data_IF_900245408210
#
_entry.id   IF_900245408210
#
_cell.length_a   1.000
_cell.length_b   1.000
_cell.length_c   1.000
_cell.angle_alpha   90.00
_cell.angle_beta   90.00
_cell.angle_gamma   90.00
#
_symmetry.space_group_name_H-M   'P 1'
#
loop_
_entity.id
_entity.type
_entity.pdbx_description
1 polymer ?
#
# COMPACT_ATOMS: atom_id res chain seq x y z
N UNK A 1 -27.52 67.88 53.86
CA UNK A 1 -27.23 68.76 53.69
C UNK A 1 -25.85 69.25 53.51
N UNK A 2 -25.40 69.96 52.59
CA UNK A 2 -24.05 70.93 52.08
C UNK A 2 -22.75 70.34 52.10
N UNK A 3 -22.43 69.88 50.86
CA UNK A 3 -21.94 70.47 49.93
C UNK A 3 -20.82 71.36 49.75
N UNK A 4 -20.11 71.47 48.85
CA UNK A 4 -18.83 71.86 48.00
C UNK A 4 -17.76 71.17 47.26
N UNK A 5 -17.83 71.51 46.17
CA UNK A 5 -17.39 72.51 45.16
C UNK A 5 -16.12 72.61 45.01
N UNK A 6 -15.83 72.29 43.61
CA UNK A 6 -14.64 73.08 42.77
C UNK A 6 -13.04 72.82 42.97
N UNK A 7 -13.03 72.14 41.93
CA UNK A 7 -11.79 72.63 40.56
C UNK A 7 -10.43 73.39 41.31
N UNK A 8 -9.68 72.28 40.95
CA UNK A 8 -8.31 73.14 40.65
C UNK A 8 -6.91 72.26 39.67
N UNK A 9 -6.73 72.67 38.73
CA UNK A 9 -5.54 72.38 37.76
C UNK A 9 -3.96 72.21 38.55
N UNK A 10 -3.08 71.40 37.86
CA UNK A 10 -2.22 71.11 37.53
C UNK A 10 -1.33 69.99 37.32
N UNK A 11 -0.33 70.15 36.23
CA UNK A 11 0.64 69.84 35.86
C UNK A 11 1.05 68.37 35.66
N UNK A 12 1.15 67.95 34.55
CA UNK A 12 2.47 67.83 33.70
C UNK A 12 2.90 66.37 33.67
N UNK A 13 3.17 65.51 32.33
CA UNK A 13 4.62 65.45 31.80
C UNK A 13 4.36 64.16 30.92
N UNK A 14 5.14 64.44 29.70
CA UNK A 14 5.69 63.42 28.90
C UNK A 14 4.75 62.81 27.43
N UNK A 15 4.84 63.08 26.20
CA UNK A 15 4.57 62.09 25.21
C UNK A 15 5.54 62.05 25.06
N UNK A 16 6.11 61.04 24.98
CA UNK A 16 6.99 60.18 23.84
C UNK A 16 6.67 59.29 23.22
N UNK A 17 6.86 58.88 22.07
CA UNK A 17 5.87 59.10 20.96
C UNK A 17 6.25 57.12 20.90
N UNK A 18 5.46 55.94 20.55
CA UNK A 18 5.31 54.53 20.23
C UNK A 18 4.64 54.28 18.94
N UNK A 19 5.52 54.56 17.67
CA UNK A 19 4.72 54.12 16.08
C UNK A 19 4.98 52.39 16.36
N UNK A 20 3.65 51.57 17.09
CA UNK A 20 3.55 50.54 17.06
C UNK A 20 3.66 49.80 15.69
N UNK A 21 5.10 49.54 15.10
CA UNK A 21 4.85 48.64 13.54
C UNK A 21 4.42 47.31 14.16
N UNK A 22 2.63 47.22 14.17
CA UNK A 22 2.69 45.73 14.43
C UNK A 22 2.83 45.21 13.24
N UNK A 23 3.89 44.33 13.15
CA UNK A 23 4.16 43.07 12.32
C UNK A 23 3.53 42.30 12.08
N UNK A 24 2.31 42.01 11.92
CA UNK A 24 1.48 41.06 11.35
C UNK A 24 2.08 40.24 11.31
N UNK A 25 2.58 38.94 11.53
CA UNK A 25 3.24 37.82 11.57
C UNK A 25 1.51 36.83 11.37
N UNK A 26 0.80 36.98 10.66
CA UNK A 26 -0.79 35.93 10.88
C UNK A 26 -0.06 34.48 10.53
N UNK A 27 0.64 33.73 11.57
CA UNK A 27 0.97 32.50 11.23
C UNK A 27 -0.85 31.83 10.99
N UNK A 28 -0.59 31.25 9.93
CA UNK A 28 -1.69 30.60 9.05
C UNK A 28 -1.90 29.03 9.95
N UNK A 29 -2.49 29.09 10.94
CA UNK A 29 -3.03 27.74 11.69
C UNK A 29 -3.81 26.95 10.56
N UNK A 30 -2.89 26.34 9.57
CA UNK A 30 -4.15 25.51 9.12
C UNK A 30 -4.93 24.39 10.29
N UNK A 31 -5.95 25.19 9.56
CA UNK A 31 -6.90 24.28 10.78
C UNK A 31 -7.33 22.63 11.18
N UNK A 32 -6.75 22.35 11.79
CA UNK A 32 -6.06 21.41 12.52
C UNK A 32 -7.77 20.07 12.17
N UNK A 33 -7.71 19.58 11.37
CA UNK A 33 -8.43 18.26 10.77
C UNK A 33 -8.46 17.41 11.78
N UNK A 34 -10.01 17.58 12.55
CA UNK A 34 -9.56 16.53 14.14
C UNK A 34 -11.03 15.81 14.09
N UNK A 35 -11.31 14.33 13.75
CA UNK A 35 -12.85 14.04 13.79
C UNK A 35 -13.78 14.16 14.76
N UNK A 36 -14.55 13.68 14.76
CA UNK A 36 -16.11 14.41 15.64
C UNK A 36 -15.81 12.91 16.64
N UNK A 37 -15.35 11.73 16.15
CA UNK A 37 -15.46 10.76 17.12
C UNK A 37 -14.62 9.81 16.47
N UNK A 38 -13.33 8.41 17.33
CA UNK A 38 -12.81 7.67 16.73
C UNK A 38 -13.48 6.30 16.62
N UNK A 39 -14.88 6.35 17.25
CA UNK A 39 -15.70 5.03 16.78
C UNK A 39 -16.64 4.77 15.79
N UNK A 40 -17.07 3.46 15.14
CA UNK A 40 -17.50 4.05 14.47
C UNK A 40 -19.17 3.54 15.31
N UNK A 41 -20.44 3.72 14.50
CA UNK A 41 -21.71 3.14 14.72
C UNK A 41 -21.67 2.02 14.47
N UNK A 42 -22.14 1.49 16.22
CA UNK A 42 -22.99 -0.06 16.75
C UNK A 42 -23.45 -0.56 15.71
N UNK A 43 -25.00 0.51 15.82
CA UNK A 43 -26.09 -0.06 15.41
C UNK A 43 -26.46 0.58 14.01
N UNK A 44 -26.84 -0.11 12.75
CA UNK A 44 -27.43 0.53 11.84
C UNK A 44 -28.89 0.82 12.16
N UNK A 45 -28.84 2.33 11.36
CA UNK A 45 -30.28 3.43 11.42
C UNK A 45 -31.01 2.58 10.36
N UNK A 46 -30.68 2.06 9.53
CA UNK A 46 -31.20 1.70 7.59
C UNK A 46 -31.20 0.04 7.58
N UNK A 47 -32.26 -0.29 6.79
CA UNK A 47 -32.69 -1.80 6.98
C UNK A 47 -31.53 -1.98 5.47
N UNK A 48 -30.98 -3.89 5.46
CA UNK A 48 -29.72 -3.77 4.93
C UNK A 48 -30.07 -3.46 3.32
N UNK A 49 -31.91 -4.03 3.10
CA UNK A 49 -31.94 -3.89 1.73
C UNK A 49 -31.79 -2.60 1.13
N UNK A 50 -31.97 -1.76 2.07
CA UNK A 50 -31.74 -0.18 1.73
C UNK A 50 -30.85 0.15 1.07
N UNK A 51 -29.77 -0.06 2.18
CA UNK A 51 -28.31 0.52 1.97
C UNK A 51 -27.84 -0.23 1.02
N UNK A 52 -28.09 -1.22 0.91
CA UNK A 52 -27.42 -2.35 -0.58
C UNK A 52 -27.97 -2.24 -1.77
N UNK A 53 -29.60 -1.58 -2.31
CA UNK A 53 -30.06 -1.11 -3.19
C UNK A 53 -29.50 0.13 -3.73
N UNK A 54 -29.35 1.38 -2.26
CA UNK A 54 -28.97 2.34 -2.45
C UNK A 54 -27.57 2.09 -3.14
N UNK A 55 -26.25 1.60 -2.58
CA UNK A 55 -25.26 1.44 -2.84
C UNK A 55 -24.72 0.42 -4.16
N UNK A 56 -25.50 -0.19 -4.59
CA UNK A 56 -25.74 -0.65 -6.37
C UNK A 56 -26.00 -0.10 -6.83
N UNK A 57 -26.67 1.11 -6.97
CA UNK A 57 -27.46 2.12 -7.60
C UNK A 57 -26.15 3.06 -7.55
N UNK A 58 -25.61 3.06 -6.37
CA UNK A 58 -24.33 3.90 -6.80
C UNK A 58 -23.03 3.73 -7.37
N UNK A 59 -22.82 2.41 -7.65
CA UNK A 59 -21.53 2.26 -7.90
C UNK A 59 -21.39 2.45 -9.32
N UNK A 60 -22.02 2.23 -10.46
CA UNK A 60 -21.14 2.77 -11.59
C UNK A 60 -20.77 4.04 -11.59
N UNK A 61 -21.61 5.12 -10.56
CA UNK A 61 -21.14 6.46 -10.67
C UNK A 61 -19.55 6.50 -10.05
N UNK A 62 -19.71 5.60 -8.95
CA UNK A 62 -18.40 5.83 -8.56
C UNK A 62 -17.16 5.41 -9.33
N UNK A 63 -17.47 3.77 -10.13
CA UNK A 63 -16.12 3.39 -10.46
C UNK A 63 -16.41 4.18 -11.54
N UNK A 64 -17.06 5.18 -12.32
CA UNK A 64 -16.73 6.04 -13.60
C UNK A 64 -16.20 6.88 -12.79
N UNK A 65 -16.31 7.69 -11.75
CA UNK A 65 -15.23 8.42 -10.98
C UNK A 65 -14.01 8.15 -10.47
N UNK A 66 -13.76 7.16 -10.20
CA UNK A 66 -12.05 6.44 -9.93
C UNK A 66 -11.33 6.03 -11.17
N UNK A 67 -12.35 5.53 -12.57
CA UNK A 67 -11.57 5.04 -13.61
C UNK A 67 -11.33 6.89 -14.42
N UNK A 68 -11.79 7.31 -14.76
CA UNK A 68 -11.53 8.98 -14.59
C UNK A 68 -10.44 9.61 -14.08
N UNK A 69 -10.61 9.10 -12.95
CA UNK A 69 -9.14 9.85 -12.14
C UNK A 69 -8.05 8.73 -12.32
N UNK A 70 -8.06 7.93 -12.49
CA UNK A 70 -6.51 6.71 -13.04
C UNK A 70 -6.71 6.93 -14.28
N UNK A 71 -7.46 7.99 -15.62
CA UNK A 71 -7.42 8.16 -16.98
C UNK A 71 -6.37 9.38 -16.96
N UNK A 72 -6.72 10.07 -16.18
CA UNK A 72 -6.37 11.51 -15.54
C UNK A 72 -4.40 11.29 -15.35
N UNK A 73 -4.52 10.45 -14.61
CA UNK A 73 -3.91 10.21 -13.99
C UNK A 73 -2.33 9.39 -14.92
N UNK A 74 -2.94 8.60 -15.52
CA UNK A 74 -1.65 7.38 -15.95
C UNK A 74 -2.09 7.20 -17.55
N UNK A 75 -1.05 6.88 -18.73
CA UNK A 75 -1.05 6.43 -19.44
C UNK A 75 -1.89 4.45 -19.44
N UNK A 76 -3.09 3.96 -19.20
CA UNK A 76 -3.73 2.82 -18.89
C UNK A 76 -3.00 1.47 -19.86
N UNK A 77 -2.80 1.93 -21.43
CA UNK A 77 -2.53 0.97 -22.33
C UNK A 77 -1.47 -0.14 -22.01
N UNK A 78 -2.11 -0.98 -22.05
CA UNK A 78 -1.22 -2.76 -22.07
C UNK A 78 0.11 -2.48 -23.36
N UNK A 79 1.21 -2.18 -22.59
CA UNK A 79 2.35 -2.23 -22.80
C UNK A 79 3.29 -3.14 -22.35
N UNK A 80 3.27 -4.32 -22.49
CA UNK A 80 4.47 -5.53 -21.75
C UNK A 80 5.77 -4.87 -22.69
N UNK A 81 6.94 -5.20 -21.50
CA UNK A 81 8.43 -5.50 -22.14
C UNK A 81 8.67 -6.63 -22.54
N UNK A 82 9.24 -6.16 -24.05
CA UNK A 82 9.68 -7.30 -24.81
C UNK A 82 10.56 -8.41 -23.88
N UNK A 83 10.40 -8.96 -23.78
CA UNK A 83 10.82 -10.42 -23.11
C UNK A 83 11.46 -10.26 -22.30
N UNK A 84 10.72 -9.65 -21.30
CA UNK A 84 10.46 -9.35 -19.93
C UNK A 84 9.20 -10.13 -18.88
N UNK A 85 9.04 -11.60 -18.16
CA UNK A 85 8.03 -11.96 -17.94
C UNK A 85 7.91 -11.70 -16.20
N UNK A 86 7.04 -12.03 -15.53
CA UNK A 86 6.79 -12.50 -13.97
C UNK A 86 7.05 -14.35 -14.20
N UNK A 87 7.20 -14.77 -13.01
CA UNK A 87 7.58 -16.05 -12.80
C UNK A 87 6.97 -17.39 -13.94
N UNK A 88 5.68 -17.26 -14.39
CA UNK A 88 5.14 -17.87 -14.94
C UNK A 88 4.38 -17.32 -16.62
N UNK A 89 5.20 -16.29 -16.93
CA UNK A 89 5.03 -15.87 -18.03
C UNK A 89 4.03 -14.76 -18.40
N UNK A 90 3.74 -14.03 -17.27
CA UNK A 90 2.72 -12.79 -17.37
C UNK A 90 3.68 -11.69 -17.40
N UNK A 91 3.44 -11.10 -18.76
CA UNK A 91 4.52 -9.78 -19.37
C UNK A 91 4.19 -8.74 -17.99
N UNK A 92 5.85 -8.18 -17.89
CA UNK A 92 6.02 -7.00 -17.03
C UNK A 92 5.83 -5.84 -18.05
N UNK A 93 5.02 -4.68 -17.19
CA UNK A 93 4.43 -3.94 -17.99
C UNK A 93 5.61 -2.47 -18.55
N UNK A 94 5.82 -1.72 -19.58
CA UNK A 94 7.37 -1.31 -19.41
C UNK A 94 6.80 0.32 -19.55
N UNK A 95 7.76 1.33 -19.05
CA UNK A 95 7.71 2.84 -19.70
C UNK A 95 7.09 3.48 -18.28
N UNK A 96 6.97 4.57 -17.98
CA UNK A 96 6.67 5.64 -16.87
C UNK A 96 5.14 5.70 -17.24
N UNK A 97 4.47 5.51 -16.62
CA UNK A 97 2.56 5.84 -17.17
C UNK A 97 2.28 6.55 -16.56
N UNK A 98 2.61 7.17 -15.54
CA UNK A 98 2.31 8.67 -14.56
C UNK A 98 2.50 9.72 -16.19
N UNK A 99 1.17 10.45 -16.19
CA UNK A 99 1.17 11.38 -17.07
C UNK A 99 1.97 12.81 -16.38
N UNK A 100 2.39 13.81 -17.15
CA UNK A 100 3.33 14.28 -16.97
C UNK A 100 1.84 16.36 -17.00
N UNK A 101 1.91 16.80 -16.08
CA UNK A 101 1.30 18.31 -16.87
C UNK A 101 1.83 18.78 -17.77
N UNK A 102 0.81 19.54 -18.58
CA UNK A 102 0.93 19.88 -19.83
C UNK A 102 2.30 21.00 -20.00
N UNK A 103 3.14 20.58 -21.27
CA UNK A 103 4.57 21.34 -21.51
C UNK A 103 5.11 21.10 -20.63
N UNK A 104 5.04 20.32 -19.44
CA UNK A 104 6.44 19.83 -18.64
C UNK A 104 6.85 18.86 -19.27
N UNK A 105 8.35 18.38 -18.35
CA UNK A 105 9.27 17.49 -19.18
C UNK A 105 9.96 16.99 -17.43
N UNK A 106 10.06 15.68 -17.36
CA UNK A 106 11.27 15.19 -16.60
C UNK A 106 12.21 16.05 -16.02
N UNK A 107 13.21 16.02 -17.18
CA UNK A 107 14.33 16.96 -17.33
C UNK A 107 13.98 18.80 -16.24
N UNK A 108 12.87 19.13 -16.79
CA UNK A 108 12.31 20.83 -15.92
C UNK A 108 11.72 20.25 -14.37
N UNK A 109 11.11 19.54 -14.80
CA UNK A 109 11.04 19.37 -12.73
C UNK A 109 12.09 18.55 -11.67
N UNK A 110 13.52 17.53 -12.99
CA UNK A 110 13.77 17.33 -11.90
C UNK A 110 15.17 18.76 -11.52
N UNK A 111 15.17 19.82 -12.36
CA UNK A 111 15.73 20.50 -12.07
C UNK A 111 15.49 21.97 -11.12
N UNK A 112 13.84 21.56 -10.59
CA UNK A 112 13.18 22.64 -9.86
C UNK A 112 13.35 22.44 -8.31
N UNK A 113 13.44 23.18 -7.40
CA UNK A 113 13.26 22.57 -5.67
C UNK A 113 11.88 22.01 -5.56
N UNK A 114 11.64 21.64 -4.71
CA UNK A 114 10.27 21.20 -4.17
C UNK A 114 9.32 21.92 -3.97
N UNK A 115 9.69 23.04 -3.66
CA UNK A 115 8.53 24.60 -3.43
C UNK A 115 8.35 24.81 -4.69
N UNK A 116 9.54 25.04 -5.93
CA UNK A 116 9.17 25.42 -7.07
C UNK A 116 8.14 24.60 -8.13
N UNK A 117 7.95 23.26 -7.52
CA UNK A 117 7.18 22.31 -8.14
C UNK A 117 5.77 22.35 -7.42
N UNK A 118 5.73 23.06 -6.14
CA UNK A 118 4.75 23.05 -5.33
C UNK A 118 3.95 24.07 -5.94
N UNK A 119 4.93 25.49 -6.04
CA UNK A 119 4.08 26.36 -5.99
C UNK A 119 3.51 27.01 -7.65
N UNK A 120 4.05 25.86 -8.71
CA UNK A 120 3.66 25.83 -10.00
C UNK A 120 2.36 24.59 -10.61
N UNK A 121 1.85 23.87 -9.03
CA UNK A 121 0.95 22.95 -9.36
C UNK A 121 1.93 21.66 -10.21
N UNK A 122 3.21 21.68 -10.33
CA UNK A 122 3.55 21.01 -11.51
C UNK A 122 4.09 19.56 -11.07
N UNK A 123 3.77 19.23 -9.74
CA UNK A 123 4.34 17.57 -9.30
C UNK A 123 3.08 16.62 -10.22
N UNK A 124 3.47 15.96 -10.70
CA UNK A 124 2.38 14.51 -11.37
C UNK A 124 1.08 14.21 -10.61
N UNK A 125 0.58 14.54 -11.37
CA UNK A 125 -1.04 13.96 -10.66
C UNK A 125 -0.92 12.25 -10.29
N UNK A 126 -0.11 11.23 -11.13
CA UNK A 126 -0.16 10.16 -10.62
C UNK A 126 0.78 10.40 -9.25
N UNK A 127 1.69 10.67 -8.94
CA UNK A 127 2.66 10.64 -7.85
C UNK A 127 1.86 11.53 -6.78
N UNK A 128 0.68 12.06 -6.63
CA UNK A 128 -0.63 12.20 -5.60
C UNK A 128 -0.57 10.62 -5.10
N UNK A 129 -1.17 11.11 -3.72
CA UNK A 129 -1.65 9.72 -3.26
C UNK A 129 -2.95 9.28 -4.05
N UNK A 130 -2.98 8.07 -4.31
CA UNK A 130 -4.22 6.84 -4.41
C UNK A 130 -5.08 6.96 -3.85
N UNK A 131 -5.95 7.65 -3.78
CA UNK A 131 -7.41 7.37 -3.09
C UNK A 131 -8.09 5.98 -3.15
N UNK A 132 -8.59 5.46 -1.96
CA UNK A 132 -9.56 4.08 -2.51
C UNK A 132 -10.93 4.84 -3.69
N UNK A 133 -11.18 3.30 -4.17
CA UNK A 133 -12.30 4.37 -5.35
C UNK A 133 -13.10 4.80 -4.59
N UNK A 134 -13.69 4.07 -3.21
CA UNK A 134 -14.92 4.62 -2.90
C UNK A 134 -14.35 5.26 -1.41
N UNK A 135 -13.61 6.04 -1.48
CA UNK A 135 -12.84 6.76 -0.05
C UNK A 135 -13.75 6.77 1.20
N UNK A 136 -14.58 7.34 0.92
CA UNK A 136 -15.63 7.39 2.44
C UNK A 136 -16.10 6.45 2.92
N UNK A 137 -16.22 4.94 2.46
CA UNK A 137 -16.57 3.82 2.62
C UNK A 137 -15.57 2.87 3.28
N UNK A 138 -14.66 3.19 2.09
CA UNK A 138 -13.23 2.31 2.69
C UNK A 138 -13.64 0.98 2.40
N UNK A 139 -12.59 -0.15 2.95
CA UNK A 139 -12.61 -1.15 2.99
C UNK A 139 -12.20 -2.15 2.77
N UNK A 140 -11.83 -3.39 2.34
CA UNK A 140 -10.65 -4.34 1.45
C UNK A 140 -11.53 -4.62 -0.28
N UNK A 141 -10.32 -4.38 -0.80
CA UNK A 141 -11.18 -4.77 -2.28
C UNK A 141 -10.14 -5.97 -3.24
N UNK A 142 -10.81 -6.73 -3.75
CA UNK A 142 -10.15 -7.67 -4.09
C UNK A 142 -10.09 -7.57 -5.87
N UNK A 143 -9.02 -8.29 -6.42
CA UNK A 143 -9.43 -8.53 -8.10
C UNK A 143 -10.09 -9.20 -8.77
N UNK A 144 -10.50 -9.49 -9.83
CA UNK A 144 -11.43 -9.91 -10.40
C UNK A 144 -11.03 -11.29 -10.56
N UNK A 145 -9.82 -11.58 -10.88
CA UNK A 145 -9.60 -12.76 -11.49
C UNK A 145 -9.79 -13.80 -10.00
N UNK A 146 -9.18 -13.06 -9.22
CA UNK A 146 -9.03 -13.80 -7.74
C UNK A 146 -10.42 -14.31 -7.18
N UNK A 147 -11.64 -13.28 -7.14
CA UNK A 147 -13.07 -13.78 -6.60
C UNK A 147 -13.74 -14.92 -7.33
N UNK A 148 -13.09 -14.51 -8.88
CA UNK A 148 -13.53 -15.49 -10.07
C UNK A 148 -13.38 -16.87 -9.52
N UNK A 149 -11.64 -17.33 -9.16
CA UNK A 149 -11.03 -18.43 -9.00
C UNK A 149 -11.48 -18.86 -7.53
N UNK A 150 -11.57 -17.74 -6.53
CA UNK A 150 -12.09 -18.92 -5.09
C UNK A 150 -13.31 -19.03 -5.08
N UNK A 151 -14.44 -18.43 -5.82
CA UNK A 151 -15.61 -18.51 -6.43
C UNK A 151 -15.90 -19.79 -6.85
N UNK A 152 -15.10 -20.02 -7.88
CA UNK A 152 -15.20 -21.59 -8.57
C UNK A 152 -14.77 -22.90 -7.56
N UNK A 153 -13.30 -22.60 -7.10
CA UNK A 153 -13.05 -23.56 -5.84
C UNK A 153 -13.89 -23.92 -4.87
N UNK A 154 -14.50 -22.94 -4.47
CA UNK A 154 -14.64 -22.72 -2.64
C UNK A 154 -16.38 -22.75 -2.64
N UNK A 155 -16.94 -22.08 -3.44
CA UNK A 155 -18.15 -21.31 -3.23
C UNK A 155 -18.60 -20.32 -2.75
N UNK A 156 -17.40 -19.38 -1.84
CA UNK A 156 -17.11 -18.13 -1.34
C UNK A 156 -17.25 -17.16 -1.99
N UNK A 157 -17.72 -16.00 -1.93
CA UNK A 157 -18.19 -14.82 -2.92
C UNK A 157 -17.00 -13.63 -2.27
N UNK A 158 -16.18 -13.10 -2.40
CA UNK A 158 -15.50 -12.22 -1.98
C UNK A 158 -15.67 -10.60 -3.06
N UNK A 159 -17.01 -10.74 -3.80
CA UNK A 159 -17.68 -8.97 -4.41
C UNK A 159 -18.25 -8.56 -3.50
N UNK A 160 -17.86 -7.20 -4.12
CA UNK A 160 -18.75 -5.97 -3.41
C UNK A 160 -19.77 -5.32 -3.88
N UNK A 161 -21.14 -5.33 -3.47
CA UNK A 161 -22.09 -4.71 -4.49
C UNK A 161 -21.45 -3.59 -4.69
N UNK A 162 -21.19 -2.69 -3.77
CA UNK A 162 -20.99 -1.31 -3.66
C UNK A 162 -19.73 -0.96 -5.09
N UNK A 163 -18.77 -1.69 -5.41
CA UNK A 163 -18.10 -0.83 -6.18
C UNK A 163 -16.56 -2.63 -6.41
N UNK A 164 -16.35 -2.09 -7.95
CA UNK A 164 -15.18 -3.47 -8.39
C UNK A 164 -13.56 -2.75 -7.58
N UNK A 165 -12.97 -3.61 -8.37
CA UNK A 165 -11.21 -3.15 -8.48
C UNK A 165 -10.91 -2.15 -9.51
N UNK A 166 -10.06 -1.12 -9.15
CA UNK A 166 -9.78 -0.25 -9.88
C UNK A 166 -8.55 -0.38 -10.95
N UNK A 167 -7.38 -0.60 -10.42
CA UNK A 167 -6.73 -1.01 -11.60
C UNK A 167 -6.61 -2.27 -12.44
N UNK A 168 -6.24 -1.83 -13.70
CA UNK A 168 -6.46 -2.73 -14.91
C UNK A 168 -5.51 -4.24 -14.53
N UNK A 169 -6.00 -4.92 -14.60
CA UNK A 169 -5.30 -6.84 -14.59
C UNK A 169 -3.69 -6.76 -14.86
N UNK A 170 -3.18 -5.99 -16.43
CA UNK A 170 -2.18 -5.63 -16.46
C UNK A 170 -1.33 -5.36 -15.94
N UNK A 171 -1.52 -4.79 -14.96
CA UNK A 171 -0.83 -3.87 -14.07
C UNK A 171 -0.69 -4.70 -12.73
N UNK A 172 -1.44 -5.45 -12.40
CA UNK A 172 -1.71 -6.27 -11.43
C UNK A 172 -0.47 -8.26 -11.26
N UNK A 173 0.02 -8.23 -10.28
CA UNK A 173 0.65 -9.46 -10.34
C UNK A 173 0.13 -10.83 -10.91
N UNK A 174 0.90 -11.33 -11.15
CA UNK A 174 0.53 -12.83 -11.81
C UNK A 174 -0.06 -13.53 -11.00
N UNK A 175 -0.95 -14.08 -10.92
CA UNK A 175 -1.65 -15.30 -10.68
C UNK A 175 -2.25 -16.11 -11.07
N UNK A 176 -2.58 -17.71 -10.40
CA UNK A 176 -1.88 -17.59 -9.46
C UNK A 176 -0.40 -17.74 -9.29
N UNK A 177 -0.03 -16.90 -8.08
CA UNK A 177 1.53 -16.90 -7.96
C UNK A 177 2.16 -18.12 -7.80
N UNK A 178 3.41 -18.67 -7.66
CA UNK A 178 4.38 -19.39 -7.07
C UNK A 178 4.94 -19.55 -5.88
N UNK A 179 4.97 -20.91 -5.75
CA UNK A 179 4.82 -20.57 -4.14
C UNK A 179 6.62 -21.13 -3.96
N UNK A 180 7.38 -20.55 -3.30
CA UNK A 180 8.98 -21.21 -3.07
C UNK A 180 8.81 -21.83 -2.02
N UNK A 181 9.96 -22.30 -0.80
CA UNK A 181 10.31 -23.02 0.07
C UNK A 181 11.38 -23.05 0.35
N UNK A 182 11.78 -21.78 1.71
CA UNK A 182 13.23 -22.21 2.28
C UNK A 182 13.77 -23.33 2.84
N UNK A 183 12.41 -24.35 3.13
CA UNK A 183 13.17 -25.63 3.14
C UNK A 183 13.36 -26.45 2.38
N UNK A 184 12.94 -26.71 1.32
CA UNK A 184 12.91 -27.06 -0.04
C UNK A 184 13.33 -26.54 -1.48
N UNK A 185 14.32 -26.16 -1.78
CA UNK A 185 14.86 -24.98 -2.37
C UNK A 185 15.02 -25.65 -3.99
N UNK A 186 14.61 -27.03 -3.61
CA UNK A 186 14.53 -28.42 -4.53
C UNK A 186 13.39 -28.46 -5.59
N UNK A 187 12.34 -28.18 -4.96
CA UNK A 187 11.26 -28.56 -6.04
C UNK A 187 10.89 -27.24 -6.91
N UNK A 188 11.15 -25.61 -6.57
CA UNK A 188 10.84 -24.74 -7.38
C UNK A 188 9.00 -24.45 -6.93
N UNK A 189 8.42 -23.96 -7.73
CA UNK A 189 6.86 -24.08 -7.75
C UNK A 189 5.73 -25.05 -6.77
N UNK A 190 6.36 -25.06 -5.71
CA UNK A 190 5.01 -26.06 -4.85
C UNK A 190 3.95 -25.75 -5.12
N UNK A 191 3.25 -24.81 -5.55
CA UNK A 191 1.46 -24.46 -5.57
C UNK A 191 1.21 -25.52 -7.15
N UNK A 192 2.39 -26.07 -7.96
CA UNK A 192 2.17 -26.25 -8.89
C UNK A 192 0.93 -25.74 -9.97
N UNK A 193 1.45 -23.98 -9.93
CA UNK A 193 0.68 -23.42 -10.49
C UNK A 193 -1.07 -23.09 -9.84
N UNK A 194 -1.30 -23.88 -8.91
CA UNK A 194 -2.81 -23.38 -8.40
C UNK A 194 -2.83 -22.36 -7.32
N UNK A 195 -4.09 -21.82 -7.65
CA UNK A 195 -4.08 -21.55 -6.50
C UNK A 195 -4.76 -22.09 -5.23
N UNK A 196 -3.85 -21.99 -4.19
CA UNK A 196 -3.79 -23.01 -2.56
C UNK A 196 -5.30 -22.57 -2.07
N UNK A 197 -6.13 -23.07 -1.69
CA UNK A 197 -7.33 -23.34 -0.77
C UNK A 197 -7.60 -24.01 0.09
N UNK A 198 -8.58 -24.28 0.83
CA UNK A 198 -9.16 -25.36 1.98
C UNK A 198 -9.50 -26.47 1.10
N UNK A 199 -9.56 -26.81 -0.31
CA UNK A 199 -9.91 -27.52 -1.22
C UNK A 199 -8.62 -28.73 -1.12
N UNK A 200 -7.37 -28.12 -1.93
CA UNK A 200 -6.20 -28.62 -2.61
C UNK A 200 -5.26 -28.57 -1.83
N UNK A 201 -4.88 -27.53 -0.23
CA UNK A 201 -3.66 -27.68 0.03
C UNK A 201 -3.22 -28.88 0.56
N UNK A 202 -3.80 -29.39 1.08
CA UNK A 202 -3.22 -30.91 1.84
C UNK A 202 -2.87 -31.50 0.66
N UNK A 203 -3.85 -32.30 -0.16
CA UNK A 203 -2.78 -32.83 -1.09
C UNK A 203 -1.83 -32.29 -2.22
N UNK A 204 -1.63 -30.59 -1.99
CA UNK A 204 -0.42 -30.24 -2.60
C UNK A 204 0.94 -30.25 -1.58
N UNK A 205 0.61 -30.41 -0.47
CA UNK A 205 1.81 -29.90 0.57
C UNK A 205 1.94 -31.14 1.45
N UNK A 206 1.28 -32.02 1.22
CA UNK A 206 1.58 -33.87 2.44
C UNK A 206 2.75 -34.14 1.63
N UNK A 207 3.57 -34.40 3.01
CA UNK A 207 5.20 -34.94 2.41
C UNK A 207 6.01 -33.78 2.08
N UNK A 208 5.73 -32.87 1.80
CA UNK A 208 6.46 -31.37 1.99
C UNK A 208 6.21 -30.72 2.85
N UNK A 209 5.67 -30.27 3.37
CA UNK A 209 5.32 -29.52 5.06
C UNK A 209 5.73 -30.74 5.99
N UNK A 210 5.75 -30.15 7.31
CA UNK A 210 5.74 -30.91 8.15
C UNK A 210 4.39 -30.35 8.68
N UNK A 211 3.83 -31.62 9.72
CA UNK A 211 2.22 -30.96 10.24
C UNK A 211 1.99 -30.03 11.15
N UNK A 212 2.85 -29.35 11.59
CA UNK A 212 2.25 -27.51 11.88
C UNK A 212 3.08 -26.90 11.29
N UNK A 213 3.51 -26.81 10.24
CA UNK A 213 3.56 -26.28 8.86
C UNK A 213 2.22 -26.29 8.02
N UNK A 214 1.85 -27.36 8.03
CA UNK A 214 0.58 -27.87 7.03
C UNK A 214 -0.59 -27.25 7.53
N UNK A 215 -0.60 -27.51 9.29
CA UNK A 215 -1.89 -26.80 9.97
C UNK A 215 -1.96 -25.21 9.85
N UNK A 216 -0.50 -24.72 10.14
CA UNK A 216 -0.38 -23.35 9.71
C UNK A 216 -0.86 -23.13 8.54
N UNK A 217 -0.78 -23.30 7.19
CA UNK A 217 -0.94 -23.41 5.49
C UNK A 217 -2.85 -23.25 5.92
N UNK A 218 -3.34 -24.12 6.54
CA UNK A 218 -4.98 -24.81 6.49
C UNK A 218 -5.87 -23.18 7.20
N UNK A 219 -4.71 -22.96 8.74
CA UNK A 219 -5.54 -21.77 9.09
C UNK A 219 -5.17 -20.47 8.65
N UNK A 220 -4.44 -20.30 7.49
CA UNK A 220 -3.84 -19.23 6.41
C UNK A 220 -4.93 -18.69 5.68
N UNK A 221 -5.75 -20.20 5.42
CA UNK A 221 -6.72 -20.52 4.41
C UNK A 221 -7.93 -20.74 4.37
N UNK A 222 -7.66 -20.16 6.16
CA UNK A 222 -9.47 -20.49 6.89
C UNK A 222 -10.16 -18.96 6.54
N UNK A 223 -11.07 -19.11 6.58
CA UNK A 223 -11.89 -17.40 6.40
C UNK A 223 -11.99 -17.34 7.76
N UNK A 224 -12.36 -15.50 8.31
CA UNK A 224 -12.44 -14.85 9.17
C UNK A 224 -13.07 -14.19 9.11
N UNK A 225 -14.37 -13.24 9.64
CA UNK A 225 -15.40 -12.40 9.59
C UNK A 225 -14.44 -11.04 9.78
N UNK A 226 -14.84 -10.05 8.54
CA UNK A 226 -14.02 -9.02 8.07
C UNK A 226 -14.77 -7.76 8.35
N UNK A 227 -14.77 -6.43 8.19
CA UNK A 227 -15.54 -5.28 8.38
C UNK A 227 -16.40 -5.88 7.14
N UNK A 228 -16.25 -5.71 5.71
CA UNK A 228 -17.28 -5.80 4.73
C UNK A 228 -17.75 -7.24 4.10
N UNK A 229 -17.07 -8.09 4.69
CA UNK A 229 -17.10 -9.83 4.58
C UNK A 229 -18.02 -10.34 5.81
N UNK A 230 -19.15 -10.01 6.71
CA UNK A 230 -19.37 -10.61 7.63
C UNK A 230 -20.75 -11.07 7.88
N UNK A 231 -21.42 -11.72 8.55
CA UNK A 231 -22.82 -11.93 8.47
C UNK A 231 -23.76 -11.41 9.01
N UNK A 232 -23.31 -9.66 9.21
CA UNK A 232 -23.96 -8.89 9.95
C UNK A 232 -24.87 -7.66 9.19
N UNK A 233 -25.54 -6.96 9.05
CA UNK A 233 -26.36 -5.76 8.44
C UNK A 233 -25.57 -4.78 7.84
N UNK A 234 -24.11 -5.00 7.67
CA UNK A 234 -22.95 -3.30 7.33
C UNK A 234 -22.20 -4.20 6.83
N UNK A 235 -22.31 -5.30 6.49
CA UNK A 235 -21.61 -6.33 5.35
C UNK A 235 -21.38 -5.39 3.94
N UNK A 236 -20.89 -5.57 3.13
CA UNK A 236 -20.44 -5.15 2.08
C UNK A 236 -20.62 -6.60 0.83
N UNK A 237 -21.26 -7.27 1.17
CA UNK A 237 -20.81 -8.57 0.49
C UNK A 237 -22.72 -8.92 0.48
N UNK A 238 -23.38 -9.47 -0.59
CA UNK A 238 -25.00 -9.31 -0.94
C UNK A 238 -25.58 -10.83 0.08
N UNK A 239 -24.78 -11.63 0.19
CA UNK A 239 -25.02 -12.69 0.64
C UNK A 239 -24.23 -12.38 2.45
N UNK A 240 -24.97 -13.11 3.31
CA UNK A 240 -24.37 -13.07 4.69
C UNK A 240 -22.51 -13.98 4.18
N UNK A 241 -21.56 -13.34 4.68
CA UNK A 241 -20.14 -13.55 4.55
C UNK A 241 -19.62 -14.46 5.73
N UNK A 242 -18.79 -16.05 5.80
CA UNK A 242 -17.76 -16.31 6.19
C UNK A 242 -16.47 -15.36 6.60
N UNK A 243 -16.08 -14.03 5.46
CA UNK A 243 -15.18 -13.05 5.96
C UNK A 243 -14.14 -13.73 4.78
N UNK A 244 -13.11 -12.92 5.14
CA UNK A 244 -11.65 -13.22 4.92
C UNK A 244 -10.86 -14.16 4.89
N UNK A 245 -9.94 -14.77 4.35
CA UNK A 245 -8.72 -15.79 4.86
C UNK A 245 -7.17 -14.76 4.63
N UNK A 246 -6.25 -14.76 5.55
CA UNK A 246 -5.04 -14.17 5.20
C UNK A 246 -4.56 -14.48 3.64
N UNK A 247 -4.91 -15.69 2.88
CA UNK A 247 -4.29 -15.79 2.04
C UNK A 247 -5.50 -14.99 1.02
N UNK A 248 -6.35 -14.67 1.08
CA UNK A 248 -7.35 -13.84 0.18
C UNK A 248 -6.24 -12.88 -0.34
N UNK A 249 -6.10 -12.28 0.55
CA UNK A 249 -4.86 -10.48 0.53
C UNK A 249 -3.68 -11.34 -0.08
N UNK A 250 -3.52 -12.40 0.07
CA UNK A 250 -2.12 -12.60 0.52
C UNK A 250 -1.83 -14.14 -0.32
N UNK A 251 -2.69 -14.25 -1.70
CA UNK A 251 -2.51 -15.21 -2.35
C UNK A 251 -1.37 -15.96 -2.62
N UNK A 252 -1.18 -17.61 -2.50
CA UNK A 252 -0.18 -17.92 -2.21
C UNK A 252 1.07 -17.77 -1.70
N UNK A 253 0.92 -16.59 -0.39
CA UNK A 253 2.05 -16.32 -0.03
C UNK A 253 2.64 -15.10 -1.07
N UNK A 254 1.81 -14.60 -2.12
CA UNK A 254 2.23 -13.34 -2.73
C UNK A 254 1.23 -12.40 -2.53
N UNK A 255 1.33 -11.65 -3.16
CA UNK A 255 0.26 -10.51 -3.39
C UNK A 255 -0.44 -10.76 -4.67
N UNK A 256 -2.04 -10.55 -4.40
CA UNK A 256 -2.58 -9.99 -5.89
C UNK A 256 -2.59 -8.82 -6.32
N UNK A 257 -2.36 -7.77 -5.57
CA UNK A 257 -2.69 -6.52 -5.56
C UNK A 257 -3.61 -6.13 -4.83
N UNK A 258 -4.63 -6.68 -4.02
CA UNK A 258 -5.48 -6.39 -3.09
C UNK A 258 -5.48 -5.34 -2.12
N UNK A 259 -6.27 -4.55 -1.87
CA UNK A 259 -6.07 -3.12 -1.15
C UNK A 259 -7.06 -3.21 -0.02
N UNK A 260 -6.66 -2.31 1.31
CA UNK A 260 -7.43 -1.75 1.98
C UNK A 260 -7.07 -0.58 2.40
N UNK A 261 -7.70 -0.11 3.50
CA UNK A 261 -7.50 1.28 4.01
C UNK A 261 -7.11 1.41 5.10
N UNK A 262 -6.48 2.20 6.12
CA UNK A 262 -5.28 1.60 6.65
C UNK A 262 -6.14 1.96 8.08
N UNK A 263 -6.50 1.40 9.31
CA UNK A 263 -7.10 1.33 9.68
C UNK A 263 -6.81 1.91 11.36
N UNK A 264 -5.96 2.72 11.29
CA UNK A 264 -4.99 3.34 12.46
C UNK A 264 -4.90 4.62 12.33
N UNK A 265 -4.97 5.36 10.96
CA UNK A 265 -5.23 7.26 10.93
C UNK A 265 -6.70 7.53 11.49
N UNK A 266 -6.82 8.36 11.47
CA UNK A 266 -8.38 9.22 11.69
C UNK A 266 -8.24 10.67 11.52
N UNK A 267 -8.79 11.64 10.92
CA UNK A 267 -10.19 11.20 10.77
C UNK A 267 -10.03 10.53 9.03
N UNK A 268 -11.63 9.47 8.81
CA UNK A 268 -11.19 8.95 7.63
C UNK A 268 -10.54 9.08 6.23
N UNK A 269 -10.98 10.79 6.18
CA UNK A 269 -10.08 11.63 5.04
C UNK A 269 -8.72 11.23 4.61
N UNK A 270 -7.92 11.33 6.10
CA UNK A 270 -6.72 10.68 6.33
C UNK A 270 -6.28 9.30 6.14
N UNK A 271 -7.20 8.43 5.91
CA UNK A 271 -6.88 7.02 5.67
C UNK A 271 -5.81 6.92 4.57
N UNK A 272 -4.81 6.29 4.80
CA UNK A 272 -3.92 5.91 3.23
C UNK A 272 -5.13 4.13 2.69
N UNK A 273 -5.00 4.16 1.29
CA UNK A 273 -5.38 3.27 0.45
C UNK A 273 -3.53 2.33 1.01
N UNK A 274 -3.81 1.14 1.20
CA UNK A 274 -2.91 0.09 1.28
C UNK A 274 -2.74 -0.72 0.13
N UNK A 275 -1.63 -0.89 -0.25
CA UNK A 275 -1.81 -2.31 -1.40
C UNK A 275 -0.97 -3.65 -0.42
N UNK A 276 -1.49 -4.79 -0.90
CA UNK A 276 -1.03 -5.90 -0.19
C UNK A 276 0.65 -5.97 -0.27
N UNK A 277 1.58 -6.36 0.69
CA UNK A 277 2.85 -7.10 0.41
C UNK A 277 2.63 -8.63 -0.06
N UNK A 278 3.74 -9.25 -0.17
CA UNK A 278 5.01 -9.57 -0.11
C UNK A 278 4.81 -10.13 1.23
N UNK A 279 4.47 -11.39 1.70
CA UNK A 279 5.03 -12.55 2.93
C UNK A 279 6.68 -13.22 2.21
N UNK A 280 6.67 -13.68 1.28
CA UNK A 280 8.23 -14.25 0.63
C UNK A 280 8.76 -13.10 1.31
N UNK A 281 10.06 -14.14 2.22
CA UNK A 281 10.88 -13.22 2.60
C UNK A 281 10.37 -12.62 4.05
N UNK A 282 9.23 -13.01 4.69
CA UNK A 282 9.15 -12.80 5.37
C UNK A 282 9.49 -13.07 6.66
N UNK A 283 10.74 -13.57 7.10
CA UNK A 283 11.40 -14.00 8.05
C UNK A 283 12.36 -13.46 8.04
N UNK A 284 13.03 -12.66 7.18
CA UNK A 284 13.71 -11.74 7.07
C UNK A 284 13.33 -10.22 7.94
N UNK A 285 12.34 -9.82 8.03
CA UNK A 285 11.19 -8.75 8.22
C UNK A 285 11.99 -8.49 10.14
N UNK A 286 11.62 -7.39 10.47
CA UNK A 286 12.41 -7.02 11.79
C UNK A 286 10.85 -5.63 12.26
N UNK A 287 9.92 -5.70 11.32
CA UNK A 287 9.39 -4.19 11.21
C UNK A 287 7.88 -5.03 10.35
N UNK A 288 6.89 -4.64 11.60
CA UNK A 288 5.41 -5.13 10.78
C UNK A 288 4.41 -4.10 10.94
N UNK A 289 3.79 -3.98 9.62
CA UNK A 289 2.71 -3.02 9.48
C UNK A 289 3.89 -1.98 8.85
N UNK A 290 3.31 -1.23 7.30
CA UNK A 290 3.85 0.39 7.22
C UNK A 290 4.10 1.18 8.12
N UNK A 291 3.77 1.41 8.94
CA UNK A 291 3.81 2.82 9.70
C UNK A 291 3.83 2.07 11.16
N UNK A 292 4.18 0.92 11.63
CA UNK A 292 4.09 0.51 12.65
C UNK A 292 5.33 -0.35 13.29
N UNK A 293 5.84 -0.36 14.35
CA UNK A 293 6.47 -0.94 14.82
C UNK A 293 6.44 -2.45 15.25
N UNK A 294 5.46 -3.11 14.97
CA UNK A 294 5.41 -5.04 15.48
C UNK A 294 6.77 -5.22 15.30
N UNK A 295 6.99 -6.30 15.88
CA UNK A 295 8.14 -6.77 15.80
C UNK A 295 8.91 -8.61 15.50
N UNK A 296 7.28 -9.16 15.37
CA UNK A 296 7.42 -10.08 14.87
C UNK A 296 5.85 -10.26 13.84
N UNK A 297 5.90 -11.89 13.07
CA UNK A 297 5.08 -12.20 12.21
C UNK A 297 3.97 -12.62 13.00
N UNK A 298 4.17 -13.08 14.13
CA UNK A 298 3.38 -13.07 14.72
C UNK A 298 2.44 -12.21 15.84
N UNK A 299 3.49 -11.29 16.22
CA UNK A 299 2.48 -10.01 16.65
C UNK A 299 1.63 -9.43 15.75
N UNK A 300 1.71 -9.59 14.43
CA UNK A 300 0.90 -8.97 13.35
C UNK A 300 -0.21 -9.46 12.98
N UNK A 301 0.31 -11.31 12.88
CA UNK A 301 -1.20 -12.02 12.42
C UNK A 301 -2.14 -11.55 14.01
N UNK A 302 -1.85 -11.51 15.05
CA UNK A 302 -2.80 -11.34 16.41
C UNK A 302 -3.69 -9.43 15.92
N UNK A 303 -2.45 -8.79 15.51
CA UNK A 303 -3.12 -7.51 15.16
C UNK A 303 -4.05 -7.27 13.89
N UNK A 304 -3.82 -8.12 12.91
CA UNK A 304 -4.77 -8.15 11.84
C UNK A 304 -6.11 -8.79 12.02
N UNK A 305 -6.09 -9.91 12.79
CA UNK A 305 -7.66 -10.06 13.11
C UNK A 305 -8.11 -9.20 14.46
N UNK A 306 -7.66 -8.53 15.26
CA UNK A 306 -8.14 -7.85 16.13
C UNK A 306 -8.24 -6.12 16.03
N UNK A 307 -7.67 -5.27 14.92
CA UNK A 307 -7.52 -4.38 14.30
C UNK A 307 -7.85 -4.17 12.83
N UNK A 308 -7.19 -4.80 12.23
CA UNK A 308 -6.85 -4.46 10.61
C UNK A 308 -7.91 -5.15 10.08
N UNK A 309 -8.47 -6.03 10.40
CA UNK A 309 -9.67 -6.31 10.05
C UNK A 309 -11.22 -5.70 10.21
N UNK A 310 -10.83 -5.08 11.15
CA UNK A 310 -12.06 -4.54 11.54
C UNK A 310 -12.01 -2.70 11.33
N UNK A 311 -10.99 -2.22 10.56
CA UNK A 311 -10.49 -1.15 10.69
C UNK A 311 -10.12 -0.37 12.08
N UNK A 312 -9.57 -0.39 13.07
CA UNK A 312 -8.86 -0.44 14.26
C UNK A 312 -9.88 -0.29 15.07
N UNK A 313 -11.36 -0.75 15.08
CA UNK A 313 -12.45 -0.50 15.74
C UNK A 313 -12.47 -1.91 16.61
N UNK A 314 -12.20 -2.14 18.13
CA UNK A 314 -12.36 -3.46 18.38
C UNK A 314 -13.95 -3.33 19.00
N UNK A 315 -14.84 -2.56 19.19
CA UNK A 315 -16.00 -2.62 19.23
C UNK A 315 -16.91 -3.57 18.15
N UNK A 316 -16.73 -2.38 17.03
CA UNK A 316 -17.06 -2.86 15.79
C UNK A 316 -16.94 -4.91 15.44
N UNK A 317 -15.48 -5.19 15.60
CA UNK A 317 -14.62 -5.90 16.04
C UNK A 317 -15.52 -7.51 16.26
N UNK A 318 -15.56 -7.16 18.03
CA UNK A 318 -16.95 -7.70 19.16
C UNK A 318 -18.00 -8.11 18.53
N UNK A 319 -18.54 -6.56 17.69
CA UNK A 319 -20.45 -6.79 17.31
C UNK A 319 -19.99 -8.07 15.95
N UNK A 320 -18.77 -8.15 15.16
CA UNK A 320 -19.07 -9.29 14.21
C UNK A 320 -18.53 -10.62 14.28
N UNK A 321 -18.33 -10.46 15.41
CA UNK A 321 -17.66 -11.76 15.89
C UNK A 321 -16.04 -12.23 15.37
N UNK A 322 -15.34 -11.25 16.04
CA UNK A 322 -13.84 -11.26 15.63
C UNK A 322 -13.64 -12.77 16.21
N UNK A 323 -12.34 -13.11 15.72
CA UNK A 323 -11.33 -14.59 16.03
C UNK A 323 -10.62 -14.28 16.57
N UNK A 324 -10.69 -14.59 18.26
CA UNK A 324 -8.89 -14.36 19.04
C UNK A 324 -8.32 -15.16 18.73
N UNK A 325 -7.37 -15.30 17.96
CA UNK A 325 -6.30 -16.34 17.72
C UNK A 325 -5.48 -16.71 18.82
N UNK A 326 -5.39 -17.77 19.33
CA UNK A 326 -4.66 -18.74 20.26
C UNK A 326 -3.29 -18.79 19.60
N UNK A 327 -2.60 -17.58 20.78
CA UNK A 327 -0.55 -17.25 20.60
C UNK A 327 -0.05 -18.71 20.13
N UNK A 328 0.15 -19.53 21.07
CA UNK A 328 0.73 -20.91 21.25
C UNK A 328 0.17 -21.54 20.03
N UNK A 329 -0.77 -22.00 19.63
CA UNK A 329 -1.02 -23.11 18.89
C UNK A 329 -1.27 -22.14 17.25
N UNK A 330 -2.39 -21.58 17.27
CA UNK A 330 -2.76 -20.97 15.96
C UNK A 330 -2.24 -19.67 15.01
N UNK A 331 -1.50 -18.65 15.81
CA UNK A 331 -0.74 -17.62 15.30
C UNK A 331 1.04 -18.34 15.21
N UNK A 332 1.74 -19.24 16.20
CA UNK A 332 2.40 -20.16 15.85
C UNK A 332 2.63 -21.10 14.86
N UNK A 333 1.67 -21.38 14.35
CA UNK A 333 1.63 -22.14 13.43
C UNK A 333 1.12 -21.80 12.03
N UNK A 334 0.86 -20.57 12.07
CA UNK A 334 0.87 -19.90 10.81
C UNK A 334 1.66 -19.12 10.35
N UNK A 335 2.57 -18.42 11.76
CA UNK A 335 3.69 -18.27 11.39
C UNK A 335 5.09 -19.16 11.01
N UNK A 336 4.95 -20.20 11.20
CA UNK A 336 5.54 -21.53 11.02
C UNK A 336 5.58 -21.68 9.66
N UNK A 337 4.71 -21.58 9.18
CA UNK A 337 4.71 -21.64 7.16
C UNK A 337 4.59 -20.36 6.83
N UNK A 338 4.90 -19.20 7.16
CA UNK A 338 5.02 -18.00 6.68
C UNK A 338 6.55 -17.76 6.83
N UNK A 339 6.95 -17.85 7.49
CA UNK A 339 8.40 -17.57 8.00
C UNK A 339 9.30 -18.78 6.64
N UNK A 340 9.05 -19.96 6.07
CA UNK A 340 9.84 -20.71 5.05
C UNK A 340 8.87 -20.07 3.82
N UNK A 341 8.24 -18.68 3.71
CA UNK A 341 7.83 -18.57 2.32
C UNK A 341 9.29 -18.30 1.74
N UNK A 342 9.51 -18.44 0.63
CA UNK A 342 11.03 -17.81 0.05
C UNK A 342 10.68 -17.00 -1.13
N UNK A 343 11.83 -15.65 -1.37
CA UNK A 343 11.96 -15.33 -2.76
C UNK A 343 11.46 -16.17 -3.63
N UNK A 344 11.15 -15.42 -4.84
CA UNK A 344 11.66 -16.20 -6.28
C UNK A 344 13.00 -16.55 -6.72
N UNK A 345 13.05 -16.98 -7.63
CA UNK A 345 14.44 -17.36 -7.48
C UNK A 345 15.34 -16.26 -8.64
N UNK A 346 16.68 -15.70 -8.45
CA UNK A 346 17.31 -14.76 -9.04
C UNK A 346 18.76 -15.09 -9.27
N UNK A 347 18.58 -15.78 -10.64
CA UNK A 347 20.00 -17.00 -10.73
C UNK A 347 21.41 -16.21 -11.10
N UNK A 348 21.24 -14.85 -11.25
CA UNK A 348 21.89 -13.61 -11.74
C UNK A 348 23.04 -12.81 -10.39
N UNK A 349 22.10 -13.49 -9.17
CA UNK A 349 22.80 -12.80 -7.91
C UNK A 349 23.88 -13.85 -7.22
N UNK A 350 24.96 -13.41 -6.53
CA UNK A 350 25.83 -14.13 -5.93
C UNK A 350 25.24 -14.47 -4.50
N UNK A 351 26.09 -15.16 -3.74
CA UNK A 351 25.44 -15.65 -2.26
C UNK A 351 25.24 -14.30 -1.16
N UNK A 352 26.39 -12.83 -2.02
CA UNK A 352 26.74 -11.85 -1.47
C UNK A 352 25.36 -11.12 -1.87
N UNK A 353 24.16 -11.38 -2.58
CA UNK A 353 23.16 -10.48 -3.01
C UNK A 353 23.58 -9.42 -3.78
N UNK A 354 24.69 -9.58 -4.90
CA UNK A 354 24.87 -8.80 -5.89
C UNK A 354 25.26 -9.49 -7.32
N UNK A 355 25.14 -9.17 -8.13
CA UNK A 355 25.04 -9.45 -9.44
C UNK A 355 26.70 -10.42 -9.74
N UNK A 356 26.39 -11.69 -10.55
CA UNK A 356 27.68 -12.44 -10.85
C UNK A 356 28.19 -12.04 -12.61
N UNK A 357 29.40 -11.50 -12.71
CA UNK A 357 30.04 -10.64 -14.12
C UNK A 357 29.41 -11.76 -14.69
N UNK A 358 29.52 -13.12 -14.24
CA UNK A 358 29.55 -14.03 -15.60
C UNK A 358 28.54 -14.57 -16.29
N UNK A 359 27.48 -13.72 -15.45
CA UNK A 359 25.95 -14.23 -16.06
C UNK A 359 24.84 -12.80 -16.16
N UNK A 360 25.64 -11.93 -15.53
CA UNK A 360 25.22 -10.60 -15.81
C UNK A 360 25.41 -9.83 -17.23
N UNK A 361 24.39 -9.04 -17.96
CA UNK A 361 24.78 -7.86 -18.85
C UNK A 361 25.05 -6.74 -18.75
N UNK A 362 25.65 -6.12 -19.30
CA UNK A 362 26.84 -4.94 -19.23
C UNK A 362 25.38 -3.89 -18.76
N UNK A 363 24.18 -3.79 -19.04
CA UNK A 363 23.34 -2.85 -18.62
C UNK A 363 22.88 -3.46 -17.29
N UNK A 364 23.14 -4.25 -16.76
CA UNK A 364 22.59 -4.87 -15.63
C UNK A 364 23.39 -4.42 -14.73
N UNK A 365 24.77 -4.92 -15.18
CA UNK A 365 26.37 -4.18 -14.44
C UNK A 365 26.32 -2.50 -14.03
N UNK A 366 25.87 -1.68 -15.19
CA UNK A 366 26.01 -0.39 -14.94
C UNK A 366 24.75 0.07 -13.73
N UNK A 367 23.44 -0.56 -14.01
CA UNK A 367 22.37 -0.90 -13.24
C UNK A 367 22.95 -0.78 -11.61
N UNK A 368 23.72 -1.60 -11.46
CA UNK A 368 23.95 -2.02 -9.92
C UNK A 368 24.87 -1.23 -9.54
N UNK A 369 26.13 -0.69 -10.33
CA UNK A 369 26.63 0.75 -10.13
C UNK A 369 25.55 1.99 -9.59
N UNK A 370 24.58 2.20 -10.34
CA UNK A 370 23.86 3.42 -10.48
C UNK A 370 23.19 2.66 -8.94
N UNK A 371 23.06 2.01 -8.91
CA UNK A 371 21.98 1.68 -7.31
C UNK A 371 22.53 1.76 -6.00
N UNK A 372 24.01 1.27 -6.44
CA UNK A 372 24.67 1.44 -5.01
C UNK A 372 25.54 3.14 -4.77
N UNK A 373 25.38 3.55 -6.23
CA UNK A 373 26.24 4.43 -6.60
C UNK A 373 25.20 6.07 -6.07
N UNK A 374 25.05 6.40 -7.80
CA UNK A 374 24.44 7.80 -7.73
C UNK A 374 22.38 7.59 -7.30
N UNK A 375 22.45 6.28 -7.93
CA UNK A 375 20.63 6.64 -7.31
C UNK A 375 20.80 6.67 -5.56
N UNK A 376 21.64 6.17 -5.19
CA UNK A 376 21.58 6.09 -3.60
C UNK A 376 20.64 5.00 -3.01
N UNK A 377 20.01 4.25 -3.89
CA UNK A 377 18.71 3.25 -3.41
C UNK A 377 19.72 2.22 -2.16
N UNK A 378 20.54 2.03 -2.21
CA UNK A 378 21.39 0.77 -1.29
C UNK A 378 21.64 1.56 0.48
N UNK A 379 21.07 2.72 0.11
CA UNK A 379 21.22 3.85 2.06
C UNK A 379 19.93 3.16 2.45
N UNK A 380 18.86 2.75 2.03
CA UNK A 380 17.32 2.00 2.52
C UNK A 380 17.34 0.58 2.35
N UNK A 381 17.63 0.06 0.86
CA UNK A 381 17.76 -0.85 0.50
C UNK A 381 19.05 -1.80 0.21
N UNK A 382 20.26 -2.17 0.84
CA UNK A 382 20.90 -3.38 0.98
C UNK A 382 21.09 -4.26 1.07
N UNK A 383 22.09 -4.94 0.22
CA UNK A 383 21.92 -6.15 -0.40
C UNK A 383 22.18 -6.65 0.89
N UNK A 384 21.87 -8.33 1.34
CA UNK A 384 21.30 -8.97 0.00
C UNK A 384 19.90 -9.02 -0.36
N UNK A 385 19.03 -8.86 0.74
CA UNK A 385 17.64 -8.70 0.64
C UNK A 385 16.80 -7.28 0.20
N UNK A 386 17.74 -6.20 0.19
CA UNK A 386 17.72 -4.64 -0.65
C UNK A 386 16.59 -4.28 0.38
N UNK A 387 16.87 -4.19 1.74
CA UNK A 387 15.86 -4.05 3.17
C UNK A 387 17.17 -3.76 4.35
N UNK A 388 16.79 -2.55 4.65
CA UNK A 388 17.79 -1.80 5.80
C UNK A 388 16.87 -2.27 7.05
N UNK A 389 15.58 -2.61 6.55
CA UNK A 389 14.28 -3.10 7.66
C UNK A 389 13.71 -1.67 8.82
N UNK A 390 14.08 -0.36 8.24
CA UNK A 390 13.95 0.52 8.93
C UNK A 390 12.92 1.25 8.22
N UNK A 391 12.37 2.63 8.62
CA UNK A 391 11.16 3.25 8.58
C UNK A 391 11.76 4.74 7.88
N UNK A 392 11.49 5.09 6.70
CA UNK A 392 11.80 6.44 5.94
C UNK A 392 10.58 7.20 5.49
N UNK A 393 10.55 8.62 5.90
CA UNK A 393 9.80 9.50 5.26
C UNK A 393 9.99 10.44 4.20
N UNK A 394 9.58 9.65 3.03
CA UNK A 394 9.98 10.77 2.00
C UNK A 394 9.66 12.44 1.56
N UNK A 395 8.41 12.86 2.48
CA UNK A 395 8.47 13.69 2.93
C UNK A 395 7.61 14.37 1.55
N UNK A 396 7.06 13.61 0.44
CA UNK A 396 6.12 14.22 -0.55
C UNK A 396 5.24 14.91 -0.79
N UNK A 397 4.66 15.52 0.85
CA UNK A 397 4.23 16.49 0.98
C UNK A 397 5.06 18.28 0.22
N UNK A 398 6.16 18.23 0.56
CA UNK A 398 6.69 19.23 0.18
C UNK A 398 6.79 19.50 -1.46
N UNK A 399 6.05 18.94 -2.44
CA UNK A 399 6.03 18.93 -3.77
C UNK A 399 4.13 19.72 -3.78
N UNK A 400 3.55 19.19 -3.23
CA UNK A 400 1.88 19.60 -3.76
C UNK A 400 1.12 20.44 -2.49
N UNK A 401 0.23 20.96 -2.56
CA UNK A 401 -0.36 21.45 -1.48
C UNK A 401 -1.55 20.34 -1.04
N UNK A 402 -2.15 20.44 0.04
CA UNK A 402 -3.04 19.58 0.66
C UNK A 402 -4.42 19.88 -0.06
N UNK A 403 -5.01 18.73 -1.12
CA UNK A 403 -6.13 18.75 -1.63
C UNK A 403 -6.89 17.56 -1.53
N UNK A 404 -8.36 17.61 -1.56
CA UNK A 404 -9.35 16.27 -1.56
C UNK A 404 -9.06 15.49 -3.08
N UNK A 405 -8.80 14.45 -2.75
CA UNK A 405 -9.22 13.57 -3.98
C UNK A 405 -9.67 12.14 -4.06
N UNK A 406 -10.98 12.50 -4.50
CA UNK A 406 -12.02 11.41 -4.62
C UNK A 406 -12.41 10.88 -3.03
N UNK A 407 -12.43 11.84 -1.93
CA UNK A 407 -12.68 11.82 -0.72
C UNK A 407 -11.41 11.84 0.40
N UNK A 408 -10.53 11.49 -0.58
CA UNK A 408 -8.84 11.19 0.27
C UNK A 408 -8.47 12.64 0.53
N UNK A 409 -8.18 13.13 1.82
CA UNK A 409 -7.07 14.24 1.76
C UNK A 409 -5.23 13.89 1.49
N UNK A 410 -5.04 14.35 0.64
CA UNK A 410 -3.61 13.92 0.15
C UNK A 410 -3.02 15.25 0.77
N UNK A 411 -2.54 14.89 2.40
CA UNK A 411 -1.31 15.79 2.90
C UNK A 411 -0.22 14.99 2.97
N UNK A 412 0.47 14.55 4.43
CA UNK A 412 1.41 14.18 4.42
C UNK A 412 1.37 12.56 4.70
N UNK A 413 2.21 11.71 4.05
CA UNK A 413 2.43 10.45 3.95
C UNK A 413 3.00 9.88 5.63
N UNK A 414 3.68 10.62 5.98
CA UNK A 414 4.52 10.11 7.29
C UNK A 414 5.63 8.51 7.08
N UNK A 415 6.70 8.52 8.16
CA UNK A 415 7.40 7.39 7.73
C UNK A 415 6.51 6.24 6.99
N UNK A 416 7.48 5.15 5.92
CA UNK A 416 7.15 3.96 6.01
C UNK A 416 7.99 3.25 5.93
N UNK A 417 7.81 2.03 6.64
CA UNK A 417 8.82 1.03 6.46
C UNK A 417 9.59 0.56 5.20
N UNK A 418 11.16 0.11 4.74
CA UNK A 418 11.58 -0.13 3.58
C UNK A 418 11.35 -1.47 3.19
N UNK A 419 10.53 -2.03 2.40
CA UNK A 419 10.11 -2.78 1.80
C UNK A 419 11.22 -3.61 1.03
N UNK A 420 11.83 -5.09 1.28
CA UNK A 420 12.51 -5.77 -0.05
C UNK A 420 12.43 -5.41 -1.36
N UNK A 421 13.69 -5.49 -2.08
CA UNK A 421 13.51 -5.62 -3.72
C UNK A 421 13.19 -6.83 -4.47
N UNK A 422 13.62 -8.03 -3.16
CA UNK A 422 13.83 -9.48 -4.13
C UNK A 422 12.56 -10.11 -4.72
N UNK A 423 13.09 -9.97 -6.06
CA UNK A 423 11.36 -10.66 -6.59
C UNK A 423 10.43 -9.09 -7.05
N UNK A 424 11.27 -7.94 -7.09
CA UNK A 424 10.30 -6.72 -7.14
C UNK A 424 9.74 -6.66 -8.66
N UNK A 425 9.85 -7.30 -9.66
CA UNK A 425 9.33 -7.18 -11.07
C UNK A 425 7.85 -8.26 -11.07
N UNK A 426 7.82 -8.75 -9.86
CA UNK A 426 6.57 -9.66 -9.67
C UNK A 426 5.72 -9.53 -8.56
N UNK A 427 5.10 -7.92 -8.36
CA UNK A 427 4.47 -7.25 -7.48
C UNK A 427 4.16 -6.00 -7.83
N UNK A 428 3.70 -6.01 -8.91
CA UNK A 428 3.33 -4.60 -9.29
C UNK A 428 1.80 -4.15 -8.87
N UNK A 429 0.99 -3.27 -8.27
CA UNK A 429 1.96 -2.00 -8.42
C UNK A 429 3.05 -1.50 -7.21
N UNK A 430 3.31 -0.74 -7.25
CA UNK A 430 4.68 0.09 -6.55
C UNK A 430 4.23 0.83 -4.94
N UNK A 431 4.93 1.19 -4.37
CA UNK A 431 4.56 2.18 -3.07
C UNK A 431 3.27 1.39 -2.95
N UNK A 432 3.64 1.55 -1.28
CA UNK A 432 2.44 1.54 0.01
C UNK A 432 0.99 1.65 -0.35
N UNK A 433 0.63 2.55 -1.57
CA UNK A 433 -0.82 2.79 -2.15
C UNK A 433 -0.28 2.36 -3.40
N UNK A 434 -0.12 1.84 -4.22
CA UNK A 434 -0.16 1.21 -5.44
C UNK A 434 0.36 2.00 -6.69
N UNK A 435 0.19 3.43 -5.95
CA UNK A 435 0.32 4.81 -6.99
C UNK A 435 1.49 4.71 -8.46
N UNK A 436 1.86 3.73 -8.10
CA UNK A 436 3.59 3.34 -8.99
C UNK A 436 2.98 2.35 -9.95
N UNK A 437 2.45 2.46 -11.47
CA UNK A 437 1.65 1.33 -12.00
C UNK A 437 2.82 0.51 -12.28
N UNK A 438 4.67 0.97 -12.28
CA UNK A 438 5.25 -0.08 -13.21
C UNK A 438 6.29 0.10 -12.64
N UNK A 439 7.80 -0.31 -12.93
CA UNK A 439 9.12 0.24 -12.28
C UNK A 439 9.47 1.48 -12.66
N UNK A 440 9.16 1.70 -14.01
CA UNK A 440 9.87 2.76 -14.79
C UNK A 440 9.01 3.92 -13.60
N UNK A 441 7.95 3.95 -13.57
CA UNK A 441 7.06 5.10 -12.59
C UNK A 441 7.96 5.18 -11.27
N UNK A 442 8.21 3.85 -10.87
CA UNK A 442 9.12 3.66 -9.39
C UNK A 442 10.42 4.87 -9.79
N UNK A 443 11.13 4.13 -10.48
CA UNK A 443 12.10 4.82 -10.78
C UNK A 443 12.24 6.49 -10.80
N UNK A 444 11.09 6.74 -11.55
CA UNK A 444 11.30 8.38 -12.19
C UNK A 444 10.52 9.33 -11.27
N UNK A 445 9.82 8.42 -10.32
CA UNK A 445 9.26 8.77 -8.60
C UNK A 445 10.56 9.11 -7.59
N UNK A 446 11.28 8.30 -7.34
CA UNK A 446 12.11 8.45 -6.72
C UNK A 446 13.35 9.57 -7.19
N UNK A 447 13.32 9.42 -8.61
CA UNK A 447 14.48 10.16 -9.19
C UNK A 447 14.20 11.82 -8.88
N UNK A 448 12.78 12.27 -9.04
CA UNK A 448 12.27 13.02 -8.60
C UNK A 448 12.30 13.88 -7.20
N UNK A 449 11.63 12.75 -6.53
CA UNK A 449 11.80 12.97 -5.11
C UNK A 449 12.68 13.07 -4.08
N UNK A 450 14.40 12.27 -4.36
CA UNK A 450 15.14 12.43 -3.69
C UNK A 450 16.16 13.08 -4.67
N UNK A 451 15.78 13.55 -5.63
CA UNK A 451 16.66 14.78 -6.56
C UNK A 451 18.30 14.23 -6.76
N UNK A 452 18.11 13.00 -6.87
CA UNK A 452 19.75 11.98 -7.50
C UNK A 452 19.44 12.76 -9.23
N UNK A 453 18.78 13.09 -9.83
CA UNK A 453 18.76 13.71 -11.40
C UNK A 453 19.91 12.57 -12.45
N UNK A 454 19.34 11.61 -12.39
CA UNK A 454 19.81 10.29 -12.90
C UNK A 454 19.23 10.85 -14.38
N UNK A 455 20.13 10.48 -15.71
CA UNK A 455 19.35 10.33 -16.94
C UNK A 455 19.08 9.73 -17.51
N UNK A 456 18.43 9.05 -18.89
CA UNK A 456 17.68 8.27 -19.46
C UNK A 456 18.22 7.15 -19.16
N UNK A 457 19.47 7.48 -19.45
CA UNK A 457 20.31 6.14 -19.78
C UNK A 457 20.21 5.39 -18.37
N UNK A 458 21.15 6.40 -17.42
CA UNK A 458 21.15 5.64 -16.01
C UNK A 458 19.74 5.33 -15.27
N UNK A 459 18.67 5.64 -15.73
CA UNK A 459 17.32 5.17 -15.81
C UNK A 459 17.17 3.52 -16.15
N UNK A 460 17.25 3.38 -17.23
CA UNK A 460 17.24 2.13 -18.39
C UNK A 460 18.01 0.84 -18.09
N UNK A 461 19.56 1.91 -17.23
CA UNK A 461 20.26 0.25 -16.43
C UNK A 461 19.77 -0.15 -15.24
N UNK A 462 19.60 1.27 -14.23
CA UNK A 462 18.92 0.91 -13.17
C UNK A 462 17.43 0.02 -12.98
N UNK A 463 17.08 0.15 -14.44
CA UNK A 463 15.82 -0.84 -14.11
C UNK A 463 16.26 -2.29 -15.05
N UNK A 464 16.78 -2.48 -15.52
CA UNK A 464 17.56 -3.86 -16.15
C UNK A 464 17.95 -4.36 -14.85
N UNK A 465 18.89 -3.83 -13.90
CA UNK A 465 19.35 -4.29 -12.31
C UNK A 465 18.13 -4.36 -11.95
N UNK A 466 17.13 -3.56 -11.53
CA UNK A 466 16.24 -4.33 -10.72
C UNK A 466 15.11 -5.57 -11.17
N UNK A 467 15.12 -5.85 -12.52
CA UNK A 467 14.26 -6.69 -13.25
C UNK A 467 15.26 -8.05 -12.87
N UNK A 468 16.47 -8.05 -12.20
CA UNK A 468 17.31 -9.38 -12.14
C UNK A 468 16.92 -9.64 -10.22
N UNK A 469 16.54 -8.99 -9.56
CA UNK A 469 16.18 -9.08 -8.25
C UNK A 469 15.18 -9.90 -7.98
#
# INVERSE_FOLDING_TARGET
>A
MDGKNRSSTRKMVLLAGAVALASATATLAEERIVGKTSYAPVAGTEAFSTVKETMEKQKQAVMKRQMELLGMRYDLADKAMQGVTMSRGKGVQEGVRVKLPAGATWQQLAAMSPEAVREKGLFPKGFMPLPHPNHPEGGMLFPKFHIDEVKKQTARDLTRFDLDFDIPDHFLPEFPAPIYLTTRPDLGDVSQGKLVTTQNFFELFNGILNPKQLEGLRLLLTPFPQQQFNATTDRRSAEPSLGVACFDCHANGHTNASTHLVGDIRPQELRHRLDTPPLRGVNIQRLFGSQRAMKSVEDFTEFEQRAAYFDGDPVIATKKGVNILERGSQVHFMAEFQNILDFPPAPKLTVFGKLDPEKAGEAELRGQEIFFGKARCAECHPAPYYTDNLMHNLRTERFYRPETINGRLASADGPIKTFPLRGIKESPPYLHDGRLLTLADTIEFFNLVTGVKLTDEEKKDLLAFMLTL
#
